data_IF_105430145674
#
_entry.id   IF_105430145674
#
_cell.length_a   1.000
_cell.length_b   1.000
_cell.length_c   1.000
_cell.angle_alpha   90.00
_cell.angle_beta   90.00
_cell.angle_gamma   90.00
#
_symmetry.space_group_name_H-M   'P 1'
#
loop_
_entity.id
_entity.type
_entity.pdbx_description
1 polymer ?
#
# COMPACT_ATOMS: atom_id res chain seq x y z
N UNK A 1 -8.71 4.32 14.78
CA UNK A 1 -7.30 4.92 14.59
C UNK A 1 -7.60 6.26 14.66
N UNK A 2 -6.90 7.23 16.27
CA UNK A 2 -7.41 8.04 16.10
C UNK A 2 -6.12 9.08 15.85
N UNK A 3 -4.58 9.16 15.80
CA UNK A 3 -3.70 10.12 15.97
C UNK A 3 -3.05 9.74 15.01
N UNK A 4 -2.99 8.68 14.15
CA UNK A 4 -1.71 8.33 12.73
C UNK A 4 -2.05 9.51 11.26
N UNK A 5 -1.23 9.94 11.05
CA UNK A 5 -1.10 11.08 9.68
C UNK A 5 -0.57 10.43 8.49
N UNK A 6 -1.24 9.39 7.46
CA UNK A 6 -1.04 9.16 6.40
C UNK A 6 0.06 10.00 5.73
N UNK A 7 1.24 9.33 5.32
CA UNK A 7 1.83 9.99 4.15
C UNK A 7 1.53 9.67 2.62
N UNK A 8 0.81 8.83 2.58
CA UNK A 8 0.14 8.49 0.82
C UNK A 8 -1.21 7.87 1.13
N UNK A 9 -1.86 8.47 0.29
CA UNK A 9 -3.69 7.67 0.37
C UNK A 9 -3.79 7.31 -0.98
N UNK A 10 -4.31 6.16 -1.36
CA UNK A 10 -4.69 6.01 -2.83
C UNK A 10 -6.32 5.31 -2.55
N UNK A 11 -6.49 5.39 -4.01
CA UNK A 11 -8.59 5.12 -3.65
C UNK A 11 -8.84 4.24 -4.85
N UNK A 12 -9.38 3.04 -4.93
CA UNK A 12 -10.44 2.76 -6.18
C UNK A 12 -11.61 2.85 -5.42
N UNK A 13 -12.52 2.13 -6.39
CA UNK A 13 -14.41 2.32 -6.09
C UNK A 13 -14.76 1.71 -4.92
N UNK A 14 -14.50 0.85 -4.70
CA UNK A 14 -14.42 -0.07 -3.22
C UNK A 14 -13.11 -0.15 -2.29
N UNK A 15 -12.46 0.87 -2.23
CA UNK A 15 -11.12 0.75 -1.40
C UNK A 15 -10.34 1.70 -1.07
N UNK A 16 -9.66 2.42 0.30
CA UNK A 16 -9.07 3.03 0.55
C UNK A 16 -7.75 2.65 1.11
N UNK A 17 -6.42 2.90 0.51
CA UNK A 17 -5.07 2.13 1.24
C UNK A 17 -4.77 3.65 1.31
N UNK A 18 -3.93 3.66 3.22
CA UNK A 18 -3.48 4.63 3.57
C UNK A 18 -2.03 4.14 4.23
N UNK A 19 -1.55 4.89 3.77
CA UNK A 19 0.46 4.62 4.33
C UNK A 19 0.26 5.23 5.44
N UNK A 20 1.02 4.85 6.77
CA UNK A 20 0.95 5.39 8.11
C UNK A 20 2.05 5.56 8.07
N UNK A 21 3.06 5.60 7.29
CA UNK A 21 4.81 5.37 8.09
C UNK A 21 5.47 4.43 8.28
N UNK A 22 6.36 4.63 9.21
CA UNK A 22 6.46 3.11 10.13
C UNK A 22 5.48 2.52 10.81
N UNK A 23 4.33 3.15 11.08
CA UNK A 23 2.94 2.40 11.05
C UNK A 23 2.44 0.97 10.48
N UNK A 24 3.33 1.53 9.23
CA UNK A 24 2.83 0.67 7.92
C UNK A 24 1.42 0.88 6.85
N UNK A 25 1.46 -0.26 5.99
CA UNK A 25 0.09 0.14 5.30
C UNK A 25 -1.19 -0.56 6.10
N UNK A 26 -2.48 0.03 5.75
CA UNK A 26 -4.12 -0.35 5.91
C UNK A 26 -4.78 0.02 5.02
N UNK A 27 -5.83 -0.87 4.60
CA UNK A 27 -6.73 -1.06 3.93
C UNK A 27 -8.14 -0.41 5.11
N UNK A 28 -9.22 0.65 4.12
CA UNK A 28 -10.60 0.61 4.64
C UNK A 28 -11.57 0.18 4.49
N UNK A 29 -12.49 -1.04 4.11
CA UNK A 29 -13.60 -1.20 3.73
C UNK A 29 -14.55 -0.86 3.75
N UNK A 30 -14.65 0.71 4.13
CA UNK A 30 -15.84 1.52 4.10
C UNK A 30 -16.15 1.32 6.01
N UNK A 31 -15.75 0.62 7.03
CA UNK A 31 -16.37 0.53 8.20
C UNK A 31 -14.75 0.42 8.94
N UNK A 32 -14.10 -0.26 8.78
CA UNK A 32 -12.78 -0.27 9.64
C UNK A 32 -11.98 -0.68 8.89
N UNK A 33 -10.42 -0.26 9.42
CA UNK A 33 -8.57 -0.15 8.59
C UNK A 33 -8.63 -1.61 9.39
N UNK A 34 -7.80 -2.09 8.46
CA UNK A 34 -7.26 -3.71 8.54
C UNK A 34 -5.55 -2.84 8.20
N UNK A 35 -5.04 -3.25 9.04
CA UNK A 35 -3.38 -3.31 8.61
C UNK A 35 -2.91 -4.27 7.94
N UNK A 36 -2.44 -4.31 6.75
CA UNK A 36 -2.18 -5.27 5.53
C UNK A 36 -0.40 -5.57 5.50
N UNK A 37 0.55 -4.74 6.24
CA UNK A 37 1.77 -4.63 6.63
C UNK A 37 2.24 -3.69 7.37
N UNK A 38 3.28 -3.95 8.38
CA UNK A 38 3.94 -3.15 9.03
C UNK A 38 5.51 -1.86 8.27
N UNK A 39 5.34 -2.90 7.06
CA UNK A 39 6.14 -1.81 6.23
C UNK A 39 6.11 -0.68 5.87
N UNK A 40 6.94 0.72 5.70
CA UNK A 40 6.62 1.86 5.10
C UNK A 40 6.93 2.03 3.62
N UNK A 41 6.23 1.68 2.95
CA UNK A 41 6.06 1.70 1.16
C UNK A 41 6.57 3.60 0.69
N UNK A 42 7.75 3.19 0.22
CA UNK A 42 7.91 4.63 -0.80
C UNK A 42 6.85 5.24 -1.84
N UNK A 43 6.61 3.73 -2.20
CA UNK A 43 5.32 4.54 -2.79
C UNK A 43 4.26 3.41 -2.65
N UNK A 44 3.05 3.51 -3.16
CA UNK A 44 1.54 2.86 -2.96
C UNK A 44 1.02 3.36 -4.67
N UNK A 45 0.12 2.47 -5.07
CA UNK A 45 -0.95 2.37 -6.17
C UNK A 45 -2.22 1.61 -6.60
N UNK A 46 -2.98 1.59 -7.15
CA UNK A 46 -3.94 0.41 -7.34
C UNK A 46 -4.40 0.43 -8.65
N UNK A 47 -4.71 -0.75 -8.54
CA UNK A 47 -4.73 -1.12 -10.16
C UNK A 47 -5.97 -2.10 -10.08
N UNK A 48 -7.01 -1.87 -10.46
CA UNK A 48 -8.08 -2.95 -10.13
C UNK A 48 -8.50 -2.88 -8.52
N UNK A 49 -8.04 -4.14 -8.46
CA UNK A 49 -8.54 -4.61 -7.20
C UNK A 49 -6.75 -4.59 -6.49
N UNK A 50 -6.09 -4.55 -7.38
CA UNK A 50 -4.39 -4.93 -6.92
C UNK A 50 -3.90 -3.71 -6.21
N UNK A 51 -3.34 -3.88 -4.93
CA UNK A 51 -2.70 -2.66 -4.34
C UNK A 51 -1.11 -3.09 -4.36
N UNK A 52 -0.64 -2.53 -5.56
CA UNK A 52 1.17 -2.29 -5.73
C UNK A 52 1.54 -1.39 -4.50
N UNK A 53 2.98 -1.79 -3.57
CA UNK A 53 3.63 -1.05 -2.85
C UNK A 53 5.17 -1.45 -3.01
N UNK A 54 5.67 -0.16 -3.64
CA UNK A 54 6.86 -0.21 -3.71
C UNK A 54 7.71 0.04 -1.86
N UNK A 55 8.34 -1.08 -1.55
CA UNK A 55 9.14 -0.91 -0.15
C UNK A 55 10.85 -0.47 -0.40
N UNK A 56 11.02 0.28 -0.78
CA UNK A 56 12.44 0.67 -1.75
C UNK A 56 13.21 -0.16 -1.74
N UNK A 57 14.74 -0.25 -1.00
CA UNK A 57 15.79 -1.38 -1.31
C UNK A 57 14.98 -2.89 -0.84
N UNK A 58 13.54 -3.12 -0.63
CA UNK A 58 13.29 -4.46 -0.04
C UNK A 58 12.49 -4.49 -1.81
N UNK A 59 11.89 -4.01 -2.75
CA UNK A 59 11.66 -4.15 -3.97
C UNK A 59 9.90 -3.98 -3.98
N UNK A 60 9.40 -4.16 -5.04
CA UNK A 60 8.27 -4.38 -5.66
C UNK A 60 6.90 -5.14 -5.36
N UNK A 61 5.67 -4.77 -4.78
CA UNK A 61 5.12 -6.07 -4.22
C UNK A 61 3.84 -5.63 -4.79
N UNK A 62 2.95 -7.07 -5.29
CA UNK A 62 1.33 -6.77 -5.14
C UNK A 62 0.62 -7.61 -3.81
N UNK A 63 -0.40 -6.69 -3.81
CA UNK A 63 -1.19 -7.34 -2.53
C UNK A 63 -2.65 -7.45 -3.59
N UNK A 64 -3.13 -8.47 -3.39
CA UNK A 64 -4.53 -9.32 -4.19
C UNK A 64 -5.52 -9.45 -2.93
N UNK A 65 -5.36 -8.51 -2.10
CA UNK A 65 -6.88 -8.48 -1.00
C UNK A 65 -6.60 -9.23 0.03
N UNK A 66 -5.73 -10.10 -0.09
CA UNK A 66 -4.79 -11.34 0.85
C UNK A 66 -3.74 -12.08 1.14
N UNK A 67 -2.96 -12.07 0.26
CA UNK A 67 -1.44 -11.85 0.52
C UNK A 67 -0.63 -11.12 -0.86
N UNK A 68 0.77 -10.80 -0.02
CA UNK A 68 1.61 -9.91 -1.00
C UNK A 68 2.66 -11.01 -1.66
N UNK A 69 2.35 -10.50 -2.81
CA UNK A 69 4.02 -11.17 -3.69
C UNK A 69 4.75 -10.33 -4.18
N UNK A 70 6.15 -10.89 -3.91
CA UNK A 70 7.11 -9.60 -4.19
C UNK A 70 7.45 -10.04 -6.02
N UNK A 71 7.68 -9.05 -6.76
CA UNK A 71 7.91 -9.02 -8.22
C UNK A 71 9.27 -8.86 -8.47
N UNK A 72 9.88 -8.13 -7.77
CA UNK A 72 11.20 -7.58 -7.92
C UNK A 72 11.83 -7.23 -6.33
N UNK A 73 13.35 -7.22 -6.28
CA UNK A 73 13.95 -7.26 -5.00
C UNK A 73 14.89 -6.07 -5.30
N UNK A 74 14.55 -5.28 -6.57
CA UNK A 74 15.51 -3.99 -6.64
C UNK A 74 14.53 -2.78 -6.03
N UNK A 75 14.92 -1.55 -5.78
CA UNK A 75 13.95 -0.15 -5.54
C UNK A 75 13.42 0.15 -6.89
N UNK A 76 12.33 -0.12 -7.42
CA UNK A 76 11.69 1.12 -8.33
C UNK A 76 12.02 2.72 -8.12
N UNK A 77 12.07 4.01 -8.59
CA UNK A 77 11.90 4.66 -8.55
C UNK A 77 10.95 5.45 -8.43
N UNK A 78 9.12 4.96 -9.48
CA UNK A 78 8.37 5.22 -9.26
C UNK A 78 7.21 4.72 -9.76
N UNK A 79 5.81 4.25 -9.18
CA UNK A 79 4.78 3.31 -9.77
C UNK A 79 3.90 4.37 -10.13
N UNK A 80 3.31 3.99 -11.11
CA UNK A 80 2.13 4.78 -11.55
C UNK A 80 1.56 4.13 -12.15
N UNK A 81 0.15 4.43 -12.17
CA UNK A 81 -1.01 4.02 -12.99
C UNK A 81 -1.45 4.91 -14.10
N UNK A 82 -1.78 4.26 -15.32
CA UNK A 82 -2.86 5.15 -16.65
C UNK A 82 -4.08 5.96 -16.39
#
# INVERSE_FOLDING_TARGET
MTDWNPENIVTSEDMIAADFGDKGLYLYDGSSWKGVTGWNPENIVVYGDILTADFGDKGLYLYDGSAWTGIVGWNPEEVVTL
#
